data_IF_748241309157
#
_entry.id   IF_748241309157
#
_cell.length_a   1.000
_cell.length_b   1.000
_cell.length_c   1.000
_cell.angle_alpha   90.00
_cell.angle_beta   90.00
_cell.angle_gamma   90.00
#
_symmetry.space_group_name_H-M   'P 1'
#
loop_
_entity.id
_entity.type
_entity.pdbx_description
1 polymer ?
#
# COMPACT_ATOMS: atom_id res chain seq x y z
N UNK A 1 -5.96 -14.09 -17.84
CA UNK A 1 -5.25 -14.55 -16.76
C UNK A 1 -6.11 -14.83 -15.46
N UNK A 2 -7.42 -14.11 -15.46
CA UNK A 2 -8.43 -14.38 -14.07
C UNK A 2 -9.14 -16.01 -14.15
N UNK A 3 -9.36 -16.26 -15.31
CA UNK A 3 -10.01 -17.33 -15.85
C UNK A 3 -9.42 -18.67 -14.53
N UNK A 4 -8.13 -18.20 -14.76
CA UNK A 4 -7.66 -20.00 -13.95
C UNK A 4 -7.36 -19.70 -12.44
N UNK A 5 -7.77 -18.52 -12.25
CA UNK A 5 -7.92 -18.18 -10.22
C UNK A 5 -9.07 -18.92 -9.94
N UNK A 6 -8.83 -19.75 -9.07
CA UNK A 6 -10.06 -20.54 -7.98
C UNK A 6 -10.86 -19.21 -7.25
N UNK A 7 -12.15 -19.63 -7.23
CA UNK A 7 -13.07 -18.64 -6.19
C UNK A 7 -11.98 -18.65 -4.73
N UNK A 8 -11.96 -17.66 -4.59
CA UNK A 8 -10.87 -17.05 -2.40
C UNK A 8 -9.70 -17.37 -3.25
N UNK A 9 -8.82 -17.92 -4.86
CA UNK A 9 -7.76 -17.49 -5.26
C UNK A 9 -7.50 -16.44 -4.68
N UNK A 10 -5.56 -16.42 -4.07
CA UNK A 10 -5.12 -15.35 -4.63
C UNK A 10 -4.09 -15.10 -5.34
N UNK A 11 -4.10 -13.83 -5.98
CA UNK A 11 -3.22 -13.34 -7.14
C UNK A 11 -2.25 -12.59 -6.43
N UNK A 12 -1.25 -12.30 -6.57
CA UNK A 12 -0.13 -10.90 -6.02
C UNK A 12 0.51 -10.44 -7.41
N UNK A 13 0.05 -8.85 -7.50
CA UNK A 13 0.48 -8.64 -8.62
C UNK A 13 1.50 -7.00 -8.19
N UNK A 14 2.84 -7.16 -8.58
CA UNK A 14 3.42 -5.60 -7.74
C UNK A 14 4.65 -5.41 -9.65
N UNK A 15 5.22 -4.18 -8.71
CA UNK A 15 5.73 -3.57 -9.57
C UNK A 15 7.57 -3.35 -8.71
N UNK A 16 8.47 -3.72 -9.42
CA UNK A 16 9.72 -3.03 -8.06
C UNK A 16 10.59 -2.11 -8.91
N UNK A 17 11.76 -1.14 -8.37
CA UNK A 17 12.61 -1.47 -8.77
C UNK A 17 13.75 -2.25 -9.94
N UNK A 18 14.12 -2.11 -10.65
CA UNK A 18 15.55 -2.82 -11.09
C UNK A 18 15.83 -4.23 -10.30
N UNK A 19 16.52 -3.41 -8.63
CA UNK A 19 17.28 -4.29 -8.03
C UNK A 19 16.69 -4.95 -6.66
N UNK A 20 15.08 -4.69 -6.89
CA UNK A 20 13.79 -4.94 -5.75
C UNK A 20 14.11 -4.72 -4.40
N UNK A 21 14.75 -3.69 -4.29
CA UNK A 21 15.01 -2.80 -3.32
C UNK A 21 13.89 -1.88 -2.86
N UNK A 22 13.15 -1.30 -3.43
CA UNK A 22 11.40 -1.21 -3.24
C UNK A 22 10.62 -1.34 -4.38
N UNK A 23 9.68 -1.90 -3.79
CA UNK A 23 8.43 -2.58 -4.27
C UNK A 23 7.16 -2.66 -3.90
N UNK A 24 6.13 -2.66 -4.80
CA UNK A 24 5.02 -2.57 -4.26
C UNK A 24 3.83 -3.64 -5.28
N UNK A 25 2.96 -4.21 -4.25
CA UNK A 25 2.11 -5.21 -4.59
C UNK A 25 1.11 -4.68 -3.78
N UNK A 26 -0.50 -5.06 -4.94
CA UNK A 26 -1.72 -5.63 -4.45
C UNK A 26 -1.60 -7.60 -4.05
N UNK A 27 -2.09 -6.99 -3.09
CA UNK A 27 -2.96 -8.67 -2.95
C UNK A 27 -4.23 -8.78 -3.52
N UNK A 28 -4.75 -9.57 -4.29
CA UNK A 28 -5.84 -9.51 -4.53
C UNK A 28 -6.41 -10.89 -5.09
N UNK A 29 -8.18 -11.27 -4.55
CA UNK A 29 -8.93 -12.39 -4.34
C UNK A 29 -9.89 -12.21 -4.87
N UNK A 30 -10.01 -13.17 -6.03
CA UNK A 30 -10.93 -13.80 -6.99
C UNK A 30 -12.02 -14.05 -5.51
N UNK A 31 -13.42 -13.32 -5.75
CA UNK A 31 -14.47 -12.84 -5.15
C UNK A 31 -15.67 -14.03 -5.47
N UNK A 32 -16.68 -14.31 -5.06
CA UNK A 32 -17.63 -15.25 -5.28
C UNK A 32 -18.06 -15.00 -6.40
N UNK A 33 -18.37 -13.55 -7.09
CA UNK A 33 -19.02 -13.33 -8.48
C UNK A 33 -18.24 -12.85 -9.33
N UNK A 34 -17.38 -13.80 -8.99
CA UNK A 34 -16.07 -13.57 -9.80
C UNK A 34 -15.06 -11.97 -10.31
N UNK A 35 -15.47 -11.33 -9.38
CA UNK A 35 -14.78 -9.60 -8.81
C UNK A 35 -13.60 -10.12 -8.48
N UNK A 36 -12.19 -9.42 -9.14
CA UNK A 36 -11.24 -9.21 -8.06
C UNK A 36 -11.28 -8.38 -7.26
N UNK A 37 -10.81 -8.16 -6.15
CA UNK A 37 -10.79 -7.38 -4.65
C UNK A 37 -9.15 -7.45 -4.48
N UNK A 38 -9.12 -6.33 -4.28
CA UNK A 38 -7.67 -5.57 -4.19
C UNK A 38 -7.85 -5.53 -1.84
N UNK A 39 -7.07 -6.81 -1.61
CA UNK A 39 -7.86 -6.66 -0.32
C UNK A 39 -6.49 -6.40 0.19
N UNK A 40 -5.27 -6.02 -0.17
CA UNK A 40 -4.16 -4.91 0.70
C UNK A 40 -3.30 -4.34 -0.49
N UNK A 41 -2.88 -3.26 -0.34
CA UNK A 41 -1.54 -3.03 -0.82
C UNK A 41 -0.26 -2.96 -0.16
N UNK A 42 0.65 -3.74 -0.34
CA UNK A 42 1.91 -3.83 0.34
C UNK A 42 2.87 -3.17 -0.25
N UNK A 43 3.79 -2.41 0.46
CA UNK A 43 5.02 -1.21 0.46
C UNK A 43 6.02 -2.05 0.91
N UNK A 44 7.40 -2.02 0.03
CA UNK A 44 8.41 -2.80 0.86
C UNK A 44 9.56 -2.13 0.20
N UNK A 45 10.53 -2.10 1.27
CA UNK A 45 11.79 -1.27 1.36
C UNK A 45 12.71 -2.15 1.80
N UNK A 46 13.78 -2.52 1.67
CA UNK A 46 15.77 -2.87 2.17
C UNK A 46 16.21 -1.88 2.97
N UNK A 47 15.97 -0.62 2.60
CA UNK A 47 17.04 0.31 3.63
C UNK A 47 18.23 0.78 2.89
N UNK A 48 17.99 0.07 2.17
CA UNK A 48 20.00 -0.35 0.84
C UNK A 48 20.90 1.49 0.66
N UNK A 49 19.50 2.15 0.09
CA UNK A 49 20.45 3.27 -0.67
C UNK A 49 19.57 4.39 0.05
N UNK A 50 19.16 4.20 1.37
CA UNK A 50 18.22 5.23 2.01
C UNK A 50 16.97 4.76 1.91
N UNK A 51 15.63 6.00 2.22
CA UNK A 51 14.62 5.56 2.28
C UNK A 51 13.96 7.17 1.35
N UNK A 52 13.31 7.05 0.99
CA UNK A 52 11.97 8.38 0.24
C UNK A 52 10.77 7.51 -0.09
N UNK A 53 9.62 8.28 0.70
CA UNK A 53 8.32 7.83 0.07
C UNK A 53 8.18 8.36 -1.34
N UNK A 54 8.83 8.80 -1.93
CA UNK A 54 8.38 8.94 -3.09
C UNK A 54 9.04 8.33 -4.14
N UNK A 55 9.76 7.57 -3.49
CA UNK A 55 10.34 6.21 -4.31
C UNK A 55 9.28 5.15 -4.89
N UNK A 56 7.93 4.88 -3.76
CA UNK A 56 7.31 3.85 -4.12
C UNK A 56 6.40 4.46 -5.47
N UNK A 57 6.35 5.86 -5.46
CA UNK A 57 5.74 6.22 -6.49
C UNK A 57 5.34 6.03 -8.14
N UNK A 58 7.01 5.82 -8.32
CA UNK A 58 7.82 5.06 -9.55
C UNK A 58 7.29 3.60 -10.04
N UNK A 59 7.17 3.13 -8.80
CA UNK A 59 7.01 1.33 -8.63
C UNK A 59 5.64 1.31 -8.18
N UNK A 60 4.33 1.78 -8.50
CA UNK A 60 3.32 1.41 -8.04
C UNK A 60 2.53 0.73 -9.34
N UNK A 61 1.31 -0.01 -8.62
CA UNK A 61 1.48 -0.87 -9.86
C UNK A 61 -0.29 0.29 -10.86
N UNK A 62 -0.02 -0.39 -11.96
CA UNK A 62 -0.16 0.08 -13.02
C UNK A 62 -1.96 0.49 -12.51
N UNK A 63 -2.93 -0.13 -12.00
CA UNK A 63 -4.02 0.64 -11.52
C UNK A 63 -3.66 2.13 -10.42
N UNK A 64 -2.75 1.95 -10.14
CA UNK A 64 -3.01 3.45 -9.41
C UNK A 64 -1.90 4.45 -9.19
N UNK A 65 -0.79 4.02 -10.60
CA UNK A 65 0.20 4.69 -11.34
C UNK A 65 -0.96 6.28 -11.71
N UNK A 66 -1.16 6.02 -12.50
CA UNK A 66 -1.92 6.95 -13.14
C UNK A 66 -3.10 7.61 -12.20
N UNK A 67 -3.43 7.23 -10.88
CA UNK A 67 -4.09 7.75 -9.77
C UNK A 67 -3.41 8.77 -9.01
N UNK A 68 -1.83 8.95 -9.44
CA UNK A 68 -1.52 9.99 -8.43
C UNK A 68 -1.94 11.40 -8.63
N UNK A 69 -3.00 11.94 -8.81
CA UNK A 69 -3.25 12.95 -9.80
C UNK A 69 -4.42 14.24 -9.25
N UNK A 70 -4.78 13.67 -8.01
CA UNK A 70 -5.24 14.32 -6.78
C UNK A 70 -6.52 14.07 -5.74
N UNK A 71 -7.06 15.02 -4.89
CA UNK A 71 -7.19 14.83 -3.36
C UNK A 71 -8.67 13.34 -3.64
N UNK A 72 -9.02 12.98 -4.81
CA UNK A 72 -10.62 12.30 -4.83
C UNK A 72 -9.77 10.90 -5.27
N UNK A 73 -8.35 11.01 -4.92
CA UNK A 73 -7.77 9.22 -5.45
C UNK A 73 -7.09 8.78 -3.87
N UNK A 74 -7.53 7.44 -3.65
CA UNK A 74 -7.17 7.01 -2.81
C UNK A 74 -5.70 6.74 -2.15
N UNK A 75 -5.02 6.41 -3.41
CA UNK A 75 -3.59 6.59 -3.30
C UNK A 75 -2.95 7.99 -2.83
N UNK A 76 -3.64 8.50 -3.79
CA UNK A 76 -3.27 10.10 -3.82
C UNK A 76 -3.16 10.60 -2.06
N UNK A 77 -3.80 10.22 -1.65
CA UNK A 77 -4.33 10.92 -0.16
C UNK A 77 -3.24 10.15 0.78
N UNK A 78 -3.67 8.46 0.78
CA UNK A 78 -2.55 8.07 1.96
C UNK A 78 -1.36 8.51 1.48
N UNK A 79 -0.63 8.83 0.21
CA UNK A 79 0.26 9.23 -0.09
C UNK A 79 1.38 10.56 0.56
N UNK A 80 -0.32 11.49 0.45
CA UNK A 80 0.19 13.10 1.29
C UNK A 80 -0.19 12.93 2.71
N UNK A 81 -1.00 11.61 3.28
CA UNK A 81 -0.77 11.62 5.02
C UNK A 81 0.45 11.05 5.43
N UNK A 82 0.86 10.23 4.34
CA UNK A 82 2.17 8.79 4.61
C UNK A 82 3.24 10.33 4.95
N UNK A 83 3.57 10.68 3.90
CA UNK A 83 4.41 12.06 4.15
C UNK A 83 4.38 12.71 4.91
N UNK A 84 3.26 13.81 5.50
CA UNK A 84 2.97 14.47 6.82
C UNK A 84 3.14 13.48 8.08
N UNK A 85 2.79 12.01 8.63
CA UNK A 85 3.03 11.31 9.09
C UNK A 85 4.68 11.24 9.09
N UNK A 86 5.51 10.67 8.18
CA UNK A 86 7.00 10.53 8.65
C UNK A 86 7.68 11.74 9.31
N UNK A 87 7.46 12.95 8.60
CA UNK A 87 7.38 14.31 8.77
C UNK A 87 7.11 14.95 10.43
N UNK A 88 5.84 14.87 11.07
CA UNK A 88 5.81 14.59 11.97
C UNK A 88 6.76 13.51 13.36
N UNK A 89 6.65 12.71 12.70
CA UNK A 89 7.60 11.45 13.57
C UNK A 89 8.66 12.05 13.77
N UNK A 90 9.71 12.06 12.27
CA UNK A 90 10.93 12.74 11.94
C UNK A 90 11.40 13.54 13.24
N UNK A 91 10.21 14.71 13.32
CA UNK A 91 10.40 16.14 14.21
C UNK A 91 10.27 15.19 15.73
N UNK A 92 9.11 14.93 15.92
CA UNK A 92 9.40 14.13 17.59
C UNK A 92 10.52 13.60 17.73
N UNK A 93 11.07 12.67 16.71
CA UNK A 93 11.90 11.89 17.43
C UNK A 93 13.48 11.87 17.28
N UNK A 94 14.11 13.10 16.02
CA UNK A 94 14.83 13.96 16.45
C UNK A 94 14.97 14.53 17.68
N UNK A 95 14.16 14.89 18.22
CA UNK A 95 14.51 15.93 19.69
C UNK A 95 15.21 14.70 20.65
N UNK A 96 15.00 13.72 20.35
CA UNK A 96 15.13 12.45 21.38
C UNK A 96 16.23 11.63 21.36
N UNK A 97 16.71 10.95 20.32
CA UNK A 97 17.83 10.43 19.82
C UNK A 97 17.88 10.43 18.16
N UNK A 98 19.29 10.73 17.38
CA UNK A 98 19.18 10.48 16.40
C UNK A 98 19.07 9.15 15.53
N UNK A 99 17.57 9.23 14.86
CA UNK A 99 17.16 8.23 14.42
C UNK A 99 17.10 7.31 13.27
N UNK A 100 17.33 6.03 12.84
CA UNK A 100 18.01 5.50 11.87
C UNK A 100 16.65 5.54 11.42
N UNK A 101 16.32 5.50 10.18
CA UNK A 101 15.34 5.43 8.67
C UNK A 101 13.98 4.05 9.04
N UNK A 102 14.56 3.07 9.30
CA UNK A 102 13.81 1.87 9.59
C UNK A 102 13.19 2.04 10.84
N UNK A 103 13.78 2.83 11.90
CA UNK A 103 12.87 2.86 13.13
C UNK A 103 11.78 3.86 12.71
N UNK A 104 12.10 5.47 12.07
CA UNK A 104 11.36 6.36 11.53
C UNK A 104 10.32 5.36 11.00
N UNK A 105 10.39 4.74 10.02
CA UNK A 105 9.24 3.85 9.49
C UNK A 105 8.65 3.16 9.72
N UNK A 106 8.85 2.44 10.92
CA UNK A 106 8.97 1.46 11.86
C UNK A 106 7.43 2.10 12.40
N UNK A 107 7.83 3.50 12.95
CA UNK A 107 6.93 4.05 13.91
C UNK A 107 5.60 4.99 13.45
N UNK A 108 6.29 5.49 11.70
CA UNK A 108 5.52 6.25 10.89
C UNK A 108 4.27 5.41 10.73
N UNK A 109 4.48 3.46 10.11
CA UNK A 109 3.21 2.84 9.78
C UNK A 109 2.14 2.63 11.17
N UNK A 110 2.67 2.64 12.44
CA UNK A 110 2.23 2.49 13.78
C UNK A 110 1.15 4.19 13.29
N UNK A 111 2.19 5.68 13.79
CA UNK A 111 1.64 6.53 13.64
C UNK A 111 -0.03 6.87 12.53
N UNK A 112 -0.15 6.04 11.16
CA UNK A 112 -0.59 6.10 10.02
C UNK A 112 -2.15 5.76 10.76
N UNK A 113 -1.85 4.04 11.43
CA UNK A 113 -2.99 3.18 11.78
C UNK A 113 -3.63 4.20 12.65
N UNK A 114 -2.72 4.67 13.68
CA UNK A 114 -3.29 5.27 15.34
C UNK A 114 -4.11 6.58 15.11
N UNK A 115 -3.13 7.65 14.16
CA UNK A 115 -3.44 9.07 14.37
C UNK A 115 -4.26 9.82 12.47
N UNK A 116 -4.16 9.38 11.76
CA UNK A 116 -5.09 8.98 10.28
C UNK A 116 -5.69 7.96 10.15
N UNK A 117 -5.97 6.51 11.03
CA UNK A 117 -7.11 5.47 10.76
C UNK A 117 -6.71 4.64 9.58
N UNK A 118 -6.00 4.51 9.29
CA UNK A 118 -5.20 3.75 8.34
C UNK A 118 -5.30 1.98 9.29
N UNK A 119 -6.15 1.24 8.06
CA UNK A 119 -5.89 -0.47 8.19
C UNK A 119 -4.62 -0.60 8.24
N UNK A 120 -3.63 -0.39 8.80
CA UNK A 120 -2.06 -0.98 8.54
C UNK A 120 -1.75 -2.14 9.77
N UNK A 121 -1.19 -2.98 9.23
CA UNK A 121 -0.43 -4.17 9.66
C UNK A 121 0.13 -3.67 10.67
N UNK A 122 0.07 -3.57 12.19
CA UNK A 122 1.36 -3.01 12.93
C UNK A 122 2.39 -3.54 13.56
N UNK A 123 2.47 -5.13 13.41
CA UNK A 123 2.94 -5.98 13.95
C UNK A 123 4.47 -5.77 13.31
N UNK A 124 5.03 -5.63 14.76
CA UNK A 124 6.44 -5.48 14.60
C UNK A 124 7.46 -6.24 13.61
N UNK A 125 7.04 -7.38 13.42
CA UNK A 125 7.68 -8.65 12.35
C UNK A 125 7.69 -7.64 11.15
N UNK A 126 6.91 -7.29 10.63
CA UNK A 126 6.46 -6.64 9.30
C UNK A 126 7.49 -5.08 9.35
N UNK A 127 6.68 -4.44 9.79
CA UNK A 127 7.08 -2.86 9.97
C UNK A 127 8.83 -3.13 10.11
N UNK A 128 9.30 -3.99 11.24
CA UNK A 128 10.80 -3.69 11.63
C UNK A 128 11.97 -4.40 9.90
N UNK A 129 11.02 -4.95 9.74
CA UNK A 129 11.82 -5.46 8.11
C UNK A 129 11.18 -4.89 7.16
N UNK A 130 10.45 -3.45 7.11
CA UNK A 130 10.38 -2.68 6.27
C UNK A 130 9.40 -2.75 5.30
N UNK A 131 8.15 -3.81 5.74
CA UNK A 131 7.07 -3.72 5.19
C UNK A 131 6.13 -3.60 5.64
N UNK A 132 5.13 -1.89 4.77
CA UNK A 132 4.27 -1.43 5.31
C UNK A 132 2.56 -2.39 4.30
N UNK A 133 1.81 -2.83 5.10
CA UNK A 133 0.94 -3.30 4.85
C UNK A 133 -0.46 -2.33 4.72
N UNK A 134 -1.65 -1.96 3.74
CA UNK A 134 -2.30 -1.61 4.08
C UNK A 134 -3.49 -2.36 3.14
N UNK A 135 -4.20 -2.61 4.68
CA UNK A 135 -5.35 -3.34 4.07
C UNK A 135 -6.79 -2.43 4.38
N UNK A 136 -6.96 -3.23 2.47
CA UNK A 136 -7.97 -2.30 2.04
C UNK A 136 -9.54 -2.97 2.43
N UNK A 137 -9.91 -2.68 3.62
CA UNK A 137 -11.30 -3.30 4.05
C UNK A 137 -12.59 -2.27 3.28
N UNK A 138 -13.31 -2.59 2.56
CA UNK A 138 -14.45 -1.45 2.47
C UNK A 138 -15.11 -1.02 3.36
N UNK A 139 -15.54 0.28 3.49
CA UNK A 139 -15.85 1.17 4.35
C UNK A 139 -14.79 1.62 5.09
N UNK A 140 -13.57 1.11 5.37
CA UNK A 140 -12.29 1.81 6.23
C UNK A 140 -11.84 3.25 5.06
N UNK A 141 -10.86 3.50 6.50
CA UNK A 141 -10.71 5.13 5.91
C UNK A 141 -9.87 5.18 5.20
N UNK A 142 -10.13 6.22 4.11
CA UNK A 142 -8.99 6.05 2.86
C UNK A 142 -9.40 4.84 1.72
N UNK A 143 -10.14 3.52 1.76
CA UNK A 143 -10.68 2.70 0.92
C UNK A 143 -11.53 3.47 0.41
N UNK A 144 -11.77 3.51 -1.36
CA UNK A 144 -12.71 4.00 -2.51
C UNK A 144 -12.71 2.31 -2.69
N UNK A 145 -14.10 1.68 -2.40
CA UNK A 145 -14.53 0.20 -3.10
C UNK A 145 -14.07 -0.05 -4.64
N UNK A 146 -14.57 1.18 -5.51
CA UNK A 146 -14.29 1.10 -7.18
C UNK A 146 -13.32 1.43 -7.15
N UNK A 147 -12.30 2.17 -6.59
CA UNK A 147 -10.73 1.97 -6.81
C UNK A 147 -9.88 1.00 -6.45
N UNK A 148 -10.61 -0.28 -5.75
CA UNK A 148 -9.77 -1.81 -5.24
C UNK A 148 -10.81 -2.84 -6.16
N UNK A 149 -11.74 -3.03 -6.93
CA UNK A 149 -12.74 -3.56 -7.48
C UNK A 149 -12.17 -3.51 -8.94
N UNK A 150 -11.70 -4.67 -9.58
CA UNK A 150 -11.83 -5.48 -10.76
C UNK A 150 -13.59 -6.16 -10.93
N UNK A 151 -14.37 -5.32 -12.03
CA UNK A 151 -15.15 -6.46 -12.26
C UNK A 151 -14.80 -6.75 -13.51
N UNK A 152 -15.23 -8.36 -13.75
CA UNK A 152 -15.48 -8.73 -14.95
C UNK A 152 -16.55 -8.56 -15.69
N UNK A 153 -16.28 -7.94 -16.58
CA UNK A 153 -16.93 -7.45 -18.02
C UNK A 153 -17.79 -8.82 -18.21
N UNK A 154 -18.73 -9.28 -18.41
CA UNK A 154 -19.56 -10.47 -18.79
C UNK A 154 -19.06 -10.60 -20.44
N UNK A 155 -18.15 -11.80 -20.83
CA UNK A 155 -18.36 -11.50 -22.23
C UNK A 155 -19.65 -11.72 -22.13
N UNK A 156 -20.39 -11.47 -23.52
CA UNK A 156 -21.24 -11.68 -24.01
C UNK A 156 -21.29 -13.53 -24.31
N UNK A 157 -22.36 -13.82 -24.00
CA UNK A 157 -22.42 -15.41 -24.43
C UNK A 157 -22.74 -15.41 -26.01
N UNK A 158 -22.09 -15.75 -26.99
CA UNK A 158 -22.24 -16.07 -28.53
C UNK A 158 -23.02 -17.17 -28.57
#
# INVERSE_FOLDING_TARGET
MCNYLNINGILIEGTSDPFGRIWVANIIRKQTDHSLLIEALVFSTNFRDGFNIVSFQQVLPKNFIHRMTGANEMIYNFFEDWKISYEQVGKSMKNIYGIGMRQQFSVTGKHLAKEYGYNIVTGKKFLKNGFLIWLLKPGSKGVDIDQITYRTTNHKKK
#
